data_IF_678174525412
#
_entry.id   IF_678174525412
#
_cell.length_a   1.000
_cell.length_b   1.000
_cell.length_c   1.000
_cell.angle_alpha   90.00
_cell.angle_beta   90.00
_cell.angle_gamma   90.00
#
_symmetry.space_group_name_H-M   'P 1'
#
loop_
_entity.id
_entity.type
_entity.pdbx_description
1 polymer ?
#
# COMPACT_ATOMS: atom_id res chain seq x y z
N UNK A 1 -28.40 68.28 -63.07
CA UNK A 1 -28.12 67.00 -63.79
C UNK A 1 -27.66 66.43 -62.83
N UNK A 2 -27.72 65.06 -62.67
CA UNK A 2 -27.15 64.01 -62.32
C UNK A 2 -28.31 63.63 -60.42
N UNK A 3 -29.09 62.79 -60.86
CA UNK A 3 -30.20 62.35 -59.79
C UNK A 3 -29.59 61.72 -59.11
N UNK A 4 -29.56 61.59 -57.67
CA UNK A 4 -29.13 60.35 -56.89
C UNK A 4 -30.00 59.68 -56.11
N UNK A 5 -30.43 58.53 -56.88
CA UNK A 5 -31.07 57.27 -55.96
C UNK A 5 -30.61 56.83 -55.17
N UNK A 6 -31.23 57.13 -53.86
CA UNK A 6 -30.98 56.61 -52.53
C UNK A 6 -31.82 54.68 -52.41
N UNK A 7 -30.86 53.80 -52.82
CA UNK A 7 -31.41 52.92 -52.38
C UNK A 7 -31.54 52.45 -50.84
N UNK A 8 -32.42 52.06 -50.23
CA UNK A 8 -32.51 51.82 -48.30
C UNK A 8 -32.52 50.36 -48.81
N UNK A 9 -31.79 49.43 -48.40
CA UNK A 9 -31.86 48.23 -48.29
C UNK A 9 -31.86 47.87 -46.52
N UNK A 10 -33.01 47.12 -46.68
CA UNK A 10 -33.14 46.62 -44.77
C UNK A 10 -32.76 45.35 -44.86
N UNK A 11 -31.58 44.94 -44.79
CA UNK A 11 -31.34 43.43 -44.30
C UNK A 11 -31.74 43.05 -42.92
N UNK A 12 -32.77 41.97 -43.02
CA UNK A 12 -33.27 41.90 -41.86
C UNK A 12 -32.37 40.74 -40.86
N UNK A 13 -32.24 41.16 -39.84
CA UNK A 13 -31.41 40.43 -38.78
C UNK A 13 -32.19 39.09 -38.38
N UNK A 14 -32.30 37.78 -39.00
CA UNK A 14 -32.89 36.71 -38.47
C UNK A 14 -31.35 36.03 -37.31
N UNK A 15 -32.12 36.49 -36.28
CA UNK A 15 -31.81 35.58 -34.80
C UNK A 15 -31.56 34.50 -34.80
N UNK A 16 -30.59 33.40 -35.46
CA UNK A 16 -30.88 32.03 -35.13
C UNK A 16 -30.13 31.55 -33.95
N UNK A 17 -31.23 31.35 -33.43
CA UNK A 17 -31.02 30.81 -31.61
C UNK A 17 -30.06 29.30 -31.56
N UNK A 18 -28.92 29.54 -31.54
CA UNK A 18 -28.27 28.54 -31.31
C UNK A 18 -28.43 27.64 -30.15
N UNK A 19 -28.86 26.40 -29.88
CA UNK A 19 -29.07 26.13 -28.33
C UNK A 19 -27.87 25.15 -28.31
N UNK A 20 -27.25 26.46 -27.18
CA UNK A 20 -25.79 25.67 -26.81
C UNK A 20 -25.93 24.61 -26.04
N UNK A 21 -25.77 23.30 -26.50
CA UNK A 21 -25.59 22.01 -25.15
C UNK A 21 -24.61 22.16 -24.66
N UNK A 22 -24.47 22.83 -23.79
CA UNK A 22 -23.18 22.55 -22.68
C UNK A 22 -23.60 20.88 -22.45
N UNK A 23 -22.55 20.49 -22.97
CA UNK A 23 -22.08 18.81 -22.17
C UNK A 23 -21.22 19.04 -21.42
N UNK A 24 -21.45 19.56 -20.55
CA UNK A 24 -20.43 19.11 -18.90
C UNK A 24 -20.07 18.06 -19.28
N UNK A 25 -19.31 17.17 -20.27
CA UNK A 25 -18.59 16.48 -19.60
C UNK A 25 -18.02 16.57 -18.37
N UNK A 26 -18.56 16.13 -17.22
CA UNK A 26 -17.64 15.89 -16.07
C UNK A 26 -16.70 14.80 -15.93
N UNK A 27 -15.44 15.69 -16.79
CA UNK A 27 -14.23 14.76 -16.49
C UNK A 27 -14.19 14.19 -15.18
N UNK A 28 -14.49 12.90 -14.72
CA UNK A 28 -14.30 12.66 -13.43
C UNK A 28 -12.72 12.38 -13.74
N UNK A 29 -12.17 13.37 -12.74
CA UNK A 29 -10.56 13.17 -11.75
C UNK A 29 -10.41 12.36 -10.98
N UNK A 30 -10.35 11.14 -11.79
CA UNK A 30 -9.98 9.66 -10.85
C UNK A 30 -9.12 10.37 -10.33
N UNK A 31 -9.06 10.54 -8.74
CA UNK A 31 -8.16 10.56 -8.43
C UNK A 31 -7.76 8.99 -7.76
N UNK A 32 -6.23 9.33 -8.28
CA UNK A 32 -5.75 7.84 -7.67
C UNK A 32 -5.18 8.38 -6.47
N UNK A 33 -5.67 7.56 -5.91
CA UNK A 33 -5.78 7.34 -4.26
C UNK A 33 -4.45 7.19 -3.53
N UNK A 34 -3.60 8.39 -3.19
CA UNK A 34 -1.97 8.32 -2.61
C UNK A 34 -2.19 7.24 -1.57
N UNK A 35 -1.09 6.60 -1.66
CA UNK A 35 -1.07 5.72 -0.82
C UNK A 35 -0.78 6.46 0.71
N UNK A 36 -0.53 5.53 1.84
CA UNK A 36 -0.44 6.66 2.64
C UNK A 36 0.09 5.14 4.27
N UNK A 37 0.87 5.05 4.68
CA UNK A 37 0.45 4.05 5.99
C UNK A 37 0.25 4.56 7.04
N UNK A 38 -0.87 4.87 7.43
CA UNK A 38 -1.54 5.18 8.39
C UNK A 38 -2.98 4.29 8.67
N UNK A 39 -3.79 4.48 9.56
CA UNK A 39 -4.61 4.09 10.04
C UNK A 39 -5.71 4.48 8.79
N UNK A 40 -7.11 3.73 8.20
CA UNK A 40 -7.86 4.41 7.14
C UNK A 40 -7.40 4.55 5.49
N UNK A 41 -5.89 4.87 5.56
CA UNK A 41 -4.71 5.12 4.08
C UNK A 41 -5.00 3.72 3.88
N UNK A 42 -4.41 3.77 2.50
CA UNK A 42 -4.16 2.58 1.67
C UNK A 42 -2.53 2.04 1.79
N UNK A 43 -2.21 0.99 2.14
CA UNK A 43 -1.18 0.88 2.15
C UNK A 43 -0.07 0.98 0.73
N UNK A 44 1.17 1.80 0.99
CA UNK A 44 2.54 1.86 0.03
C UNK A 44 3.16 0.61 -0.19
N UNK A 45 2.88 0.44 -1.83
CA UNK A 45 3.73 -0.81 -2.18
C UNK A 45 5.12 -0.74 -2.05
N UNK A 46 6.18 -1.67 -1.65
CA UNK A 46 7.21 -1.72 -2.16
C UNK A 46 7.53 -3.43 -2.27
N UNK A 47 8.93 -3.56 -2.47
CA UNK A 47 9.43 -4.90 -3.17
C UNK A 47 10.32 -5.55 -2.13
N UNK A 48 10.18 -6.98 -1.74
CA UNK A 48 10.96 -7.44 -1.01
C UNK A 48 11.19 -8.85 -2.26
N UNK A 49 12.28 -9.80 -1.12
CA UNK A 49 12.46 -10.91 -1.83
C UNK A 49 12.15 -12.17 -0.32
N UNK A 50 11.42 -13.14 -0.69
CA UNK A 50 11.34 -14.05 0.03
C UNK A 50 12.30 -15.32 0.45
N UNK A 51 12.05 -16.29 1.33
CA UNK A 51 12.71 -16.88 1.42
C UNK A 51 13.24 -18.01 0.33
N UNK A 52 12.44 -18.26 -0.56
CA UNK A 52 12.16 -19.04 -1.82
C UNK A 52 13.24 -18.15 -2.90
N UNK A 53 13.80 -17.35 -2.46
CA UNK A 53 14.29 -16.23 -3.68
C UNK A 53 13.54 -15.48 -4.56
N UNK A 54 12.17 -15.67 -4.16
CA UNK A 54 11.29 -14.72 -4.96
C UNK A 54 11.15 -13.31 -5.28
N UNK A 55 10.77 -12.66 -5.88
CA UNK A 55 10.76 -11.26 -6.04
C UNK A 55 8.89 -11.13 -5.54
N UNK A 56 9.10 -10.52 -4.46
CA UNK A 56 7.33 -10.42 -3.89
C UNK A 56 7.27 -8.62 -4.04
N UNK A 57 5.80 -8.32 -4.17
CA UNK A 57 5.62 -7.27 -4.06
C UNK A 57 4.77 -7.27 -2.78
N UNK A 58 4.27 -6.15 -1.70
CA UNK A 58 3.16 -5.86 -0.99
C UNK A 58 1.86 -6.21 -1.65
N UNK A 59 1.69 -5.47 -2.52
CA UNK A 59 0.54 -5.56 -3.52
C UNK A 59 0.34 -7.45 -4.44
N UNK A 60 0.51 -7.85 -4.05
CA UNK A 60 0.84 -9.13 -4.04
C UNK A 60 -0.84 -9.96 -2.98
N UNK A 61 -0.48 -9.29 -1.83
CA UNK A 61 -1.56 -9.83 -0.78
C UNK A 61 -2.98 -9.06 -1.20
N UNK A 62 -2.86 -8.56 -2.41
CA UNK A 62 -4.52 -7.62 -2.54
C UNK A 62 -5.51 -8.92 -2.78
N UNK A 63 -6.87 -8.37 -2.34
CA UNK A 63 -7.59 -9.55 -2.31
C UNK A 63 -7.87 -10.16 -0.94
N UNK A 64 -6.73 -10.26 0.28
CA UNK A 64 -6.55 -11.16 1.51
C UNK A 64 -6.40 -10.23 1.99
N UNK A 65 -7.17 -10.44 3.41
CA UNK A 65 -6.39 -9.84 4.47
C UNK A 65 -5.21 -9.69 5.15
N UNK A 66 -4.21 -8.96 5.61
CA UNK A 66 -3.10 -9.76 6.46
C UNK A 66 -2.29 -8.70 7.18
N UNK A 67 -1.60 -9.52 7.80
CA UNK A 67 -0.95 -8.61 9.39
C UNK A 67 0.68 -9.08 8.88
N UNK A 68 1.46 -7.26 8.87
CA UNK A 68 2.34 -7.08 8.44
C UNK A 68 3.47 -7.08 9.60
N UNK A 69 4.20 -7.88 10.18
CA UNK A 69 4.94 -8.33 11.33
C UNK A 69 6.14 -7.61 10.75
N UNK A 70 6.61 -6.29 11.35
CA UNK A 70 8.09 -5.94 11.85
C UNK A 70 9.17 -6.39 12.15
N UNK A 71 10.26 -7.19 12.43
CA UNK A 71 10.96 -8.23 12.87
C UNK A 71 12.13 -7.95 12.60
N UNK A 72 13.23 -7.87 13.66
CA UNK A 72 14.43 -8.03 13.48
C UNK A 72 15.18 -9.43 14.26
N UNK A 73 15.88 -10.34 13.65
CA UNK A 73 16.33 -11.56 14.14
C UNK A 73 17.50 -11.20 15.65
N UNK A 74 17.96 -9.86 15.89
CA UNK A 74 18.14 -9.74 17.14
C UNK A 74 17.80 -9.41 18.09
N UNK A 75 16.13 -9.39 18.20
CA UNK A 75 15.28 -8.75 18.80
C UNK A 75 14.14 -9.79 19.72
N UNK A 76 14.44 -10.07 20.72
CA UNK A 76 14.00 -11.09 21.87
C UNK A 76 12.73 -11.35 21.53
N UNK A 77 11.68 -10.49 22.14
CA UNK A 77 10.23 -9.41 21.45
C UNK A 77 10.09 -10.83 20.42
N UNK A 78 9.99 -10.04 19.14
CA UNK A 78 10.04 -10.84 17.42
C UNK A 78 10.25 -11.99 17.85
N UNK A 79 11.28 -12.91 18.17
CA UNK A 79 11.17 -14.35 18.14
C UNK A 79 10.31 -14.96 19.39
N UNK A 80 10.03 -14.43 19.96
CA UNK A 80 8.81 -14.87 21.06
C UNK A 80 7.47 -14.81 20.08
N UNK A 81 6.89 -13.60 19.48
CA UNK A 81 6.09 -13.47 18.63
C UNK A 81 5.95 -14.59 17.15
N UNK A 82 7.27 -14.13 16.52
CA UNK A 82 7.69 -15.79 15.44
C UNK A 82 6.84 -17.03 16.07
N UNK A 83 7.19 -17.44 17.25
CA UNK A 83 6.58 -18.56 17.56
C UNK A 83 5.35 -19.24 17.37
N UNK A 84 4.12 -17.77 17.58
CA UNK A 84 2.99 -17.96 17.27
C UNK A 84 1.95 -17.55 15.87
N UNK A 85 2.93 -17.80 14.97
CA UNK A 85 2.67 -17.17 13.62
C UNK A 85 2.16 -17.75 12.67
N UNK A 86 2.78 -19.27 12.44
CA UNK A 86 2.17 -20.78 12.30
C UNK A 86 0.48 -20.60 12.45
N UNK A 87 0.23 -20.89 14.19
CA UNK A 87 -0.51 -20.92 14.77
C UNK A 87 -1.78 -20.16 14.31
N UNK A 88 -1.79 -18.58 13.79
CA UNK A 88 -2.26 -17.48 13.58
C UNK A 88 -1.95 -17.81 12.05
N UNK A 89 -1.87 -18.43 11.26
CA UNK A 89 -2.05 -18.33 10.00
C UNK A 89 -2.86 -19.55 9.40
N UNK A 90 -2.95 -20.77 9.76
CA UNK A 90 -3.41 -21.99 10.28
C UNK A 90 -5.16 -21.91 10.81
N UNK A 91 -4.75 -21.03 11.60
CA UNK A 91 -6.13 -20.76 12.60
C UNK A 91 -7.59 -19.40 11.57
N UNK A 92 -6.89 -18.92 10.64
CA UNK A 92 -7.26 -18.00 10.03
C UNK A 92 -7.15 -18.10 8.58
N UNK A 93 -7.13 -19.54 8.00
CA UNK A 93 -6.71 -19.90 6.77
C UNK A 93 -8.45 -19.94 6.13
N UNK A 94 -9.60 -20.12 6.92
CA UNK A 94 -10.73 -19.80 6.23
C UNK A 94 -11.21 -18.61 5.69
N UNK A 95 -10.23 -17.70 5.94
CA UNK A 95 -10.17 -16.39 6.40
C UNK A 95 -9.84 -15.56 5.25
N UNK A 96 -8.30 -16.68 4.32
CA UNK A 96 -7.67 -16.28 3.58
C UNK A 96 -6.76 -15.47 4.10
N UNK A 97 -6.49 -15.35 5.66
CA UNK A 97 -5.36 -14.23 6.06
C UNK A 97 -4.19 -14.52 5.86
N UNK A 98 -3.21 -13.62 5.48
CA UNK A 98 -2.32 -14.02 5.09
C UNK A 98 -1.12 -13.25 5.99
N UNK A 99 -0.31 -13.81 7.17
CA UNK A 99 0.77 -13.28 7.96
C UNK A 99 2.09 -13.75 7.78
N UNK A 100 2.37 -11.79 7.17
CA UNK A 100 3.73 -11.77 6.36
C UNK A 100 4.65 -11.52 7.53
N UNK A 101 5.60 -11.85 7.81
CA UNK A 101 6.69 -11.21 8.52
C UNK A 101 7.85 -10.79 7.51
N UNK A 102 8.03 -8.94 7.33
CA UNK A 102 9.04 -8.50 7.45
C UNK A 102 10.31 -8.64 8.57
N UNK A 103 11.51 -9.11 7.64
CA UNK A 103 12.78 -9.42 8.79
C UNK A 103 13.44 -8.13 7.87
N UNK A 104 13.85 -6.99 9.10
CA UNK A 104 14.23 -5.70 8.80
C UNK A 104 15.79 -5.53 8.99
N UNK A 105 16.32 -6.49 9.82
CA UNK A 105 17.48 -6.64 9.84
C UNK A 105 17.82 -7.76 10.54
N UNK A 106 19.49 -8.40 10.07
CA UNK A 106 20.12 -9.86 10.76
C UNK A 106 20.20 -9.98 11.53
N UNK A 107 21.30 -10.70 12.72
CA UNK A 107 21.17 -10.59 13.81
C UNK A 107 22.64 -9.54 14.36
N UNK A 108 23.21 -9.23 13.56
CA UNK A 108 24.26 -7.95 13.22
C UNK A 108 23.61 -6.37 12.76
N UNK A 109 22.60 -6.52 12.66
CA UNK A 109 21.81 -5.01 12.23
C UNK A 109 21.71 -4.61 10.62
N UNK A 110 22.50 -5.72 9.69
CA UNK A 110 22.28 -5.30 8.01
C UNK A 110 21.30 -6.12 7.34
N UNK A 111 20.50 -5.78 6.30
CA UNK A 111 19.55 -6.46 5.65
C UNK A 111 19.44 -7.82 5.57
N UNK A 112 18.70 -8.83 5.62
CA UNK A 112 18.62 -10.01 5.84
C UNK A 112 18.98 -10.52 4.31
N UNK A 113 19.58 -11.86 4.38
CA UNK A 113 19.38 -12.67 3.01
C UNK A 113 18.62 -13.94 3.45
N UNK A 114 18.62 -14.87 2.10
CA UNK A 114 18.10 -15.38 2.10
C UNK A 114 17.93 -16.59 2.91
N UNK A 115 19.50 -17.04 3.65
CA UNK A 115 19.54 -17.74 4.47
C UNK A 115 19.21 -17.93 5.32
N UNK A 116 19.30 -16.05 5.95
CA UNK A 116 18.60 -15.77 7.74
C UNK A 116 16.88 -16.25 7.51
N UNK A 117 16.39 -15.73 6.04
CA UNK A 117 15.03 -15.75 6.52
C UNK A 117 14.74 -17.26 6.20
N UNK A 118 15.09 -18.11 5.81
CA UNK A 118 15.20 -19.74 5.89
C UNK A 118 15.60 -20.22 7.48
N UNK A 119 16.80 -19.41 7.68
CA UNK A 119 16.71 -20.14 9.53
C UNK A 119 15.95 -19.31 10.43
N UNK A 120 14.70 -18.31 10.15
CA UNK A 120 13.84 -17.41 11.07
C UNK A 120 12.66 -18.20 10.79
N UNK A 121 12.32 -19.15 9.45
CA UNK A 121 10.98 -19.53 9.60
C UNK A 121 11.60 -21.06 10.12
N UNK A 122 13.15 -21.96 10.24
CA UNK A 122 13.23 -22.87 11.03
C UNK A 122 12.71 -22.81 12.93
N UNK A 123 13.59 -22.17 12.73
CA UNK A 123 13.20 -21.71 14.18
C UNK A 123 12.24 -21.24 14.67
N UNK A 124 11.41 -20.40 14.37
CA UNK A 124 10.36 -20.09 14.69
C UNK A 124 9.17 -21.34 14.38
N UNK A 125 9.29 -22.47 13.47
CA UNK A 125 8.70 -23.47 12.93
C UNK A 125 7.51 -22.63 11.95
N UNK A 126 7.93 -22.01 11.31
CA UNK A 126 7.07 -21.37 10.21
C UNK A 126 6.91 -22.11 9.15
N UNK A 127 6.03 -22.59 8.20
CA UNK A 127 5.79 -23.81 7.05
C UNK A 127 4.97 -22.77 6.19
N UNK A 128 4.19 -22.00 6.28
CA UNK A 128 3.32 -21.82 4.99
C UNK A 128 3.23 -20.10 5.36
N UNK A 129 3.11 -19.18 6.14
CA UNK A 129 3.36 -18.01 6.54
C UNK A 129 4.41 -17.51 5.59
N UNK A 130 4.59 -16.38 4.66
CA UNK A 130 5.59 -15.91 4.27
C UNK A 130 6.12 -14.77 5.25
N UNK A 131 7.70 -15.15 4.97
CA UNK A 131 8.63 -14.53 5.28
C UNK A 131 9.37 -13.82 4.29
N UNK A 132 9.67 -12.72 4.57
CA UNK A 132 10.37 -11.78 3.22
C UNK A 132 11.56 -10.47 4.15
N UNK A 133 12.42 -10.41 3.04
CA UNK A 133 13.53 -9.55 3.66
C UNK A 133 13.19 -8.06 3.35
N UNK A 134 13.41 -7.50 4.53
CA UNK A 134 12.91 -5.82 4.15
C UNK A 134 14.58 -5.35 4.16
N UNK A 135 14.40 -3.48 4.60
CA UNK A 135 15.45 -3.02 5.14
C UNK A 135 14.87 -1.84 5.65
N UNK A 136 15.94 -0.81 6.68
CA UNK A 136 15.54 0.10 7.16
C UNK A 136 14.74 1.28 6.71
N UNK A 137 15.42 1.10 4.91
CA UNK A 137 14.90 2.34 4.45
C UNK A 137 13.25 2.29 4.07
N UNK A 138 12.64 1.21 4.23
CA UNK A 138 11.06 0.65 4.23
C UNK A 138 10.35 1.87 5.68
N UNK A 139 11.43 2.44 6.34
CA UNK A 139 10.83 2.57 7.70
C UNK A 139 10.95 4.04 7.86
N UNK A 140 10.23 4.64 9.00
CA UNK A 140 10.40 6.05 9.21
C UNK A 140 10.00 5.95 10.79
N UNK A 141 10.63 6.69 11.64
CA UNK A 141 10.19 6.98 13.23
C UNK A 141 9.52 8.31 13.57
N UNK A 142 9.11 8.50 12.44
CA UNK A 142 8.54 9.80 12.65
C UNK A 142 6.44 9.13 12.34
N UNK A 143 5.76 8.90 13.07
CA UNK A 143 4.30 8.83 12.93
C UNK A 143 3.55 9.52 11.92
N UNK A 144 3.84 10.75 12.04
CA UNK A 144 3.25 12.22 10.86
C UNK A 144 3.95 11.96 9.69
N UNK A 145 5.18 11.78 9.41
CA UNK A 145 5.58 11.67 7.85
C UNK A 145 5.83 10.46 7.63
N UNK A 146 4.97 9.79 7.84
CA UNK A 146 5.09 8.29 6.93
C UNK A 146 4.95 8.24 5.29
N UNK A 147 4.03 8.81 4.95
CA UNK A 147 4.08 8.93 3.28
C UNK A 147 4.49 7.71 2.96
N UNK A 148 5.17 7.65 2.34
CA UNK A 148 4.90 5.80 1.81
C UNK A 148 6.06 4.87 2.98
N UNK A 149 6.38 5.58 3.88
CA UNK A 149 7.67 4.53 4.76
C UNK A 149 6.45 4.21 6.11
N UNK A 150 6.59 2.92 6.30
CA UNK A 150 5.90 2.46 7.57
C UNK A 150 6.60 2.88 8.81
N UNK A 151 6.49 3.28 9.78
CA UNK A 151 6.69 3.59 11.17
C UNK A 151 6.62 2.32 11.98
N UNK A 152 8.12 2.56 12.67
CA UNK A 152 8.45 1.94 13.56
C UNK A 152 8.80 2.82 15.38
N UNK A 153 8.30 2.34 15.83
CA UNK A 153 8.93 3.00 17.43
C UNK A 153 9.67 1.64 18.08
N UNK A 154 9.28 0.60 18.23
CA UNK A 154 9.82 -0.74 18.90
C UNK A 154 9.55 -1.89 18.27
N UNK A 155 10.63 -2.45 18.64
CA UNK A 155 10.01 -4.20 17.90
C UNK A 155 9.50 -5.26 19.15
N UNK A 156 8.70 -6.01 18.43
CA UNK A 156 8.07 -5.69 16.93
C UNK A 156 6.78 -4.85 16.64
N UNK A 157 6.54 -4.83 15.58
CA UNK A 157 5.31 -3.54 15.28
C UNK A 157 4.50 -4.26 14.26
N UNK A 158 2.97 -4.04 14.15
CA UNK A 158 2.04 -5.44 13.82
C UNK A 158 1.22 -4.33 12.81
N UNK A 159 1.40 -4.36 11.62
CA UNK A 159 0.42 -3.79 11.19
C UNK A 159 -1.19 -5.01 10.26
N UNK A 160 -2.32 -4.31 10.61
CA UNK A 160 -2.99 -4.59 10.05
C UNK A 160 -3.72 -4.25 8.83
N UNK A 161 -3.99 -5.27 7.98
CA UNK A 161 -4.46 -4.53 6.63
C UNK A 161 -5.89 -5.33 6.16
N UNK A 162 -7.16 -4.98 5.84
CA UNK A 162 -8.14 -5.67 5.22
C UNK A 162 -7.59 -5.78 3.48
N UNK A 163 -8.73 -6.70 2.92
CA UNK A 163 -8.53 -7.07 1.30
C UNK A 163 -8.14 -6.26 0.90
N UNK A 164 -8.64 -4.93 1.03
CA UNK A 164 -8.59 -4.01 -0.19
C UNK A 164 -6.87 -2.77 0.17
N UNK A 165 -6.25 -3.79 0.89
CA UNK A 165 -4.75 -3.15 1.81
C UNK A 165 -4.92 -1.74 2.21
N UNK A 166 -5.86 -1.65 2.61
CA UNK A 166 -6.34 -0.56 4.00
C UNK A 166 -6.13 -0.68 5.04
N UNK A 167 -5.24 0.02 6.10
CA UNK A 167 -4.95 -0.28 7.33
C UNK A 167 -5.73 0.16 8.66
N UNK A 168 -6.09 -0.73 9.26
CA UNK A 168 -7.47 -1.13 10.21
C UNK A 168 -6.72 -0.67 11.17
N UNK A 169 -5.33 -0.93 12.09
CA UNK A 169 -4.84 -0.97 13.38
C UNK A 169 -2.98 -0.80 12.52
N UNK A 170 -2.51 -0.82 13.71
CA UNK A 170 -1.09 -0.82 13.88
C UNK A 170 -1.24 -1.18 15.59
N UNK A 171 -0.19 -2.58 15.75
CA UNK A 171 0.28 -2.62 17.47
C UNK A 171 1.73 -2.41 17.21
N UNK A 172 2.05 -1.77 18.34
CA UNK A 172 3.63 -2.03 19.06
C UNK A 172 3.72 -2.80 20.21
N UNK A 173 4.56 -3.79 19.85
CA UNK A 173 4.61 -5.19 20.89
C UNK A 173 6.10 -4.08 21.91
#
# INVERSE_FOLDING_TARGET
MINLAIMLFLTGCTASSQKQSDTHAAVAIQQVEQCANIIGGKACNFSAVDADENDVELTDLMGSPFILDLSAMWCGPCKLAAQGVQDIQDAYSDYDLQYVTLIIEDTTGNPPNTIDLQFWKDQAGITTAPVWAGSRELLTPNPVETGSALYLDSWPTFYFFDSGMRMKAYHVG
#
